data_IF_329201150782
#
_entry.id   IF_329201150782
#
_cell.length_a   1.000
_cell.length_b   1.000
_cell.length_c   1.000
_cell.angle_alpha   90.00
_cell.angle_beta   90.00
_cell.angle_gamma   90.00
#
_symmetry.space_group_name_H-M   'P 1'
#
loop_
_entity.id
_entity.type
_entity.pdbx_description
1 polymer ?
#
# COMPACT_ATOMS: atom_id res chain seq x y z
N UNK A 1 -22.50 -60.51 35.27
CA UNK A 1 -22.50 -60.39 34.05
C UNK A 1 -21.92 -58.63 33.43
N UNK A 2 -20.70 -58.59 33.17
CA UNK A 2 -20.21 -57.26 32.40
C UNK A 2 -21.25 -56.77 31.83
N UNK A 3 -21.48 -55.61 31.74
CA UNK A 3 -22.28 -54.69 30.78
C UNK A 3 -21.93 -53.87 30.64
N UNK A 4 -20.61 -53.48 30.05
CA UNK A 4 -20.19 -52.48 28.57
C UNK A 4 -20.30 -50.78 29.08
N UNK A 5 -19.27 -50.43 29.57
CA UNK A 5 -18.83 -48.83 29.45
C UNK A 5 -19.09 -48.50 28.00
N UNK A 6 -20.26 -47.90 27.84
CA UNK A 6 -20.16 -46.84 26.73
C UNK A 6 -19.58 -45.89 26.64
N UNK A 7 -18.33 -45.63 26.66
CA UNK A 7 -17.50 -44.33 25.88
C UNK A 7 -17.75 -44.02 24.96
N UNK A 8 -19.18 -42.81 25.42
CA UNK A 8 -19.28 -41.64 24.20
C UNK A 8 -18.04 -40.76 23.84
N UNK A 9 -17.40 -41.36 22.48
CA UNK A 9 -16.29 -40.67 22.69
C UNK A 9 -17.22 -39.34 21.50
N UNK A 10 -18.14 -38.40 22.22
CA UNK A 10 -18.44 -37.42 21.37
C UNK A 10 -16.86 -36.83 20.27
N UNK A 11 -17.00 -37.60 18.90
CA UNK A 11 -16.27 -36.78 18.11
C UNK A 11 -16.78 -35.73 17.85
N UNK A 12 -17.07 -34.53 18.62
CA UNK A 12 -16.85 -33.40 18.10
C UNK A 12 -16.39 -32.70 16.88
N UNK A 13 -16.79 -33.22 15.91
CA UNK A 13 -16.32 -32.48 14.20
C UNK A 13 -16.20 -31.35 14.80
N UNK A 14 -14.80 -30.76 14.93
CA UNK A 14 -14.76 -29.33 14.40
C UNK A 14 -14.64 -28.90 13.15
N UNK A 15 -15.90 -28.77 12.35
CA UNK A 15 -15.82 -27.97 11.32
C UNK A 15 -14.87 -26.59 11.92
N UNK A 16 -13.71 -27.05 11.93
CA UNK A 16 -12.79 -25.74 11.65
C UNK A 16 -13.44 -25.49 9.99
N UNK A 17 -14.17 -24.73 10.37
CA UNK A 17 -13.83 -23.62 8.89
C UNK A 17 -12.94 -23.11 9.00
N UNK A 18 -12.01 -23.68 8.06
CA UNK A 18 -11.14 -22.99 7.19
C UNK A 18 -11.89 -21.59 6.68
N UNK A 19 -12.36 -20.93 7.25
CA UNK A 19 -12.50 -19.05 6.89
C UNK A 19 -10.94 -19.02 6.56
N UNK A 20 -10.50 -19.24 5.85
CA UNK A 20 -8.77 -19.06 5.35
C UNK A 20 -8.70 -18.02 5.80
N UNK A 21 -8.32 -16.90 5.76
CA UNK A 21 -8.05 -15.79 5.72
C UNK A 21 -7.53 -15.15 4.07
N UNK A 22 -8.81 -15.18 3.57
CA UNK A 22 -8.14 -15.11 2.01
C UNK A 22 -9.41 -13.82 1.73
N UNK A 23 -9.28 -13.47 0.16
CA UNK A 23 -10.09 -12.77 -0.47
C UNK A 23 -11.63 -14.32 -0.46
N UNK A 24 -13.28 -13.17 -0.07
CA UNK A 24 -13.94 -14.34 -0.45
C UNK A 24 -14.42 -15.30 -1.62
N UNK A 25 -14.70 -15.86 -1.26
CA UNK A 25 -14.81 -17.58 -2.51
C UNK A 25 -15.50 -16.42 -3.81
N UNK A 26 -16.33 -15.47 -3.16
CA UNK A 26 -17.13 -14.78 -4.12
C UNK A 26 -16.15 -13.89 -5.60
N UNK A 27 -15.39 -13.35 -4.55
CA UNK A 27 -14.42 -12.62 -5.17
C UNK A 27 -13.47 -13.54 -6.07
N UNK A 28 -13.15 -14.34 -5.46
CA UNK A 28 -12.33 -15.66 -5.75
C UNK A 28 -12.67 -15.93 -7.43
N UNK A 29 -14.30 -16.69 -7.25
CA UNK A 29 -14.66 -17.15 -8.28
C UNK A 29 -14.71 -15.74 -9.56
N UNK A 30 -15.21 -14.33 -8.86
CA UNK A 30 -15.07 -13.50 -10.06
C UNK A 30 -13.45 -13.17 -10.56
N UNK A 31 -12.68 -13.26 -9.78
CA UNK A 31 -11.17 -13.21 -10.97
C UNK A 31 -11.16 -14.69 -11.90
N UNK A 32 -11.25 -15.70 -11.37
CA UNK A 32 -11.04 -16.86 -12.14
C UNK A 32 -11.72 -16.85 -13.69
N UNK A 33 -13.48 -16.29 -13.40
CA UNK A 33 -14.05 -15.87 -14.27
C UNK A 33 -14.04 -14.44 -15.18
N UNK A 34 -12.79 -13.56 -14.82
CA UNK A 34 -12.59 -12.45 -15.35
C UNK A 34 -11.26 -11.71 -15.39
N UNK A 35 -10.18 -13.28 -15.69
CA UNK A 35 -9.27 -12.29 -15.06
C UNK A 35 -8.05 -13.67 -15.59
N UNK A 36 -6.69 -13.66 -16.08
CA UNK A 36 -5.84 -14.52 -15.83
C UNK A 36 -5.77 -15.50 -14.53
N UNK A 37 -6.21 -16.87 -14.40
CA UNK A 37 -6.55 -17.30 -13.06
C UNK A 37 -5.25 -17.66 -12.52
N UNK A 38 -3.71 -17.52 -13.07
CA UNK A 38 -3.24 -17.18 -12.21
C UNK A 38 -2.72 -16.02 -11.55
N UNK A 39 -3.90 -14.73 -11.53
CA UNK A 39 -3.70 -13.66 -10.17
C UNK A 39 -4.58 -14.26 -9.34
N UNK A 40 -5.30 -15.23 -9.43
CA UNK A 40 -5.62 -15.99 -7.92
C UNK A 40 -5.08 -16.17 -6.86
N UNK A 41 -3.57 -17.09 -7.19
CA UNK A 41 -2.64 -16.98 -6.41
C UNK A 41 -1.94 -15.70 -5.93
N UNK A 42 -1.58 -14.68 -6.75
CA UNK A 42 -0.79 -14.04 -6.32
C UNK A 42 -1.82 -12.97 -5.78
N UNK A 43 -3.18 -12.42 -5.64
CA UNK A 43 -4.27 -11.81 -5.01
C UNK A 43 -4.51 -12.51 -3.50
N UNK A 44 -4.69 -14.00 -3.64
CA UNK A 44 -4.84 -14.98 -2.29
C UNK A 44 -3.90 -14.87 -1.14
N UNK A 45 -2.53 -15.16 -1.71
CA UNK A 45 -1.40 -15.21 -1.03
C UNK A 45 -1.55 -16.25 -0.16
N UNK A 46 -1.66 -17.10 -0.45
CA UNK A 46 -1.73 -18.38 0.41
C UNK A 46 -0.70 -19.30 1.07
N UNK A 47 0.58 -18.94 0.33
CA UNK A 47 1.91 -19.01 0.57
C UNK A 47 2.39 -17.87 1.96
N UNK A 48 2.02 -17.30 1.80
CA UNK A 48 1.92 -16.27 3.15
C UNK A 48 1.30 -16.56 4.67
N UNK A 49 0.32 -17.39 3.98
CA UNK A 49 -0.32 -17.49 5.30
C UNK A 49 -1.52 -16.48 5.97
N UNK A 50 -2.63 -16.86 6.83
CA UNK A 50 -3.85 -16.22 7.23
C UNK A 50 -3.10 -14.67 7.04
N UNK A 51 -4.43 -13.91 6.74
CA UNK A 51 -4.31 -11.98 6.31
C UNK A 51 -3.39 -11.69 5.80
N UNK A 52 -2.85 -12.63 4.51
CA UNK A 52 -1.72 -12.19 3.85
C UNK A 52 -3.04 -11.04 3.05
N UNK A 53 -4.28 -11.45 2.57
CA UNK A 53 -5.27 -10.40 1.43
C UNK A 53 -6.25 -10.42 2.25
N UNK A 54 -7.48 -9.43 2.21
CA UNK A 54 -8.89 -9.43 2.70
C UNK A 54 -9.44 -8.51 1.08
N UNK A 55 -11.09 -9.03 1.37
CA UNK A 55 -11.83 -8.12 0.72
C UNK A 55 -13.05 -8.98 -0.30
N UNK A 56 -13.69 -8.44 -0.99
CA UNK A 56 -14.68 -9.37 -1.15
C UNK A 56 -16.10 -9.68 -0.59
N UNK A 57 -17.43 -9.60 -1.07
CA UNK A 57 -18.53 -10.08 -0.77
C UNK A 57 -18.75 -11.41 -0.73
N UNK A 58 -19.56 -11.42 0.76
CA UNK A 58 -19.72 -13.06 1.07
C UNK A 58 -20.66 -14.00 -0.02
N UNK A 59 -21.64 -12.94 -0.71
CA UNK A 59 -22.53 -13.21 -1.09
C UNK A 59 -22.78 -12.06 -2.67
N UNK A 60 -24.17 -12.27 -3.33
CA UNK A 60 -24.61 -11.49 -4.13
C UNK A 60 -25.35 -10.66 -3.29
N UNK A 61 -26.41 -10.06 -2.35
CA UNK A 61 -26.88 -9.77 -1.69
C UNK A 61 -26.12 -8.64 -0.87
N UNK A 62 -24.58 -8.99 -0.78
CA UNK A 62 -23.89 -7.59 -0.13
C UNK A 62 -23.74 -6.54 -0.72
N UNK A 63 -24.40 -5.18 -0.80
CA UNK A 63 -24.33 -4.18 -1.22
C UNK A 63 -23.28 -3.47 -0.49
N UNK A 64 -22.60 -2.20 -1.62
CA UNK A 64 -21.25 -1.64 -1.96
C UNK A 64 -22.40 -0.28 -2.00
N UNK A 65 -22.03 -0.26 -0.66
CA UNK A 65 -22.43 1.45 -0.46
C UNK A 65 -20.97 2.74 -0.69
N UNK A 66 -19.76 2.46 -0.19
CA UNK A 66 -19.22 3.25 -0.10
C UNK A 66 -18.39 2.62 -1.13
N UNK A 67 -17.25 3.90 -1.47
CA UNK A 67 -16.05 3.43 -2.62
C UNK A 67 -15.25 2.35 -1.73
N UNK A 68 -14.73 1.26 -2.42
CA UNK A 68 -13.77 0.20 -2.01
C UNK A 68 -12.41 0.95 -1.54
N UNK A 69 -11.96 0.72 -0.69
CA UNK A 69 -10.66 1.08 0.39
C UNK A 69 -9.57 0.04 0.08
N UNK A 70 -8.28 0.41 -0.89
CA UNK A 70 -7.12 -0.95 -1.29
C UNK A 70 -6.13 -0.06 -0.41
N UNK A 71 -5.75 -1.40 0.56
CA UNK A 71 -4.75 -0.80 1.57
C UNK A 71 -3.23 -1.63 0.64
N UNK A 72 -2.20 -1.11 0.63
CA UNK A 72 -0.87 -1.25 -0.26
C UNK A 72 0.00 -0.87 1.14
N UNK A 73 0.37 -2.31 1.23
CA UNK A 73 1.37 -2.15 2.49
C UNK A 73 3.10 -1.49 2.14
N UNK A 74 3.56 -1.03 3.06
CA UNK A 74 4.97 -1.22 3.08
C UNK A 74 6.35 -2.15 2.46
N UNK A 75 7.34 -1.67 2.19
CA UNK A 75 8.41 -2.72 2.38
C UNK A 75 8.37 -3.71 3.31
N UNK A 76 9.24 -4.95 3.01
CA UNK A 76 9.33 -5.79 4.40
C UNK A 76 8.23 -6.30 4.67
N UNK A 77 6.44 -5.92 4.22
CA UNK A 77 5.69 -6.29 5.22
C UNK A 77 4.70 -7.15 4.82
N UNK A 78 3.44 -7.45 4.97
CA UNK A 78 2.24 -8.01 5.16
C UNK A 78 1.38 -7.24 5.16
N UNK A 79 -0.12 -7.27 4.36
CA UNK A 79 -1.23 -7.09 4.89
C UNK A 79 -1.56 -7.07 6.12
N UNK A 80 -1.13 -8.07 6.75
CA UNK A 80 -1.41 -8.30 8.19
C UNK A 80 -0.74 -7.32 9.02
N UNK A 81 0.15 -6.47 8.95
CA UNK A 81 0.56 -5.15 9.43
C UNK A 81 -0.31 -4.29 9.73
N UNK A 82 -1.21 -4.51 8.62
CA UNK A 82 -2.22 -3.26 8.51
C UNK A 82 -3.63 -3.60 9.16
N UNK A 83 -3.76 -5.10 10.23
CA UNK A 83 -4.87 -4.86 10.33
C UNK A 83 -5.38 -4.00 11.62
N UNK A 84 -4.67 -3.00 12.06
CA UNK A 84 -4.90 -2.44 12.34
C UNK A 84 -5.86 -0.83 12.31
N UNK A 85 -5.62 -0.95 10.68
CA UNK A 85 -6.28 -0.05 10.07
C UNK A 85 -7.53 -0.53 9.60
N UNK A 86 -7.70 -1.61 8.82
CA UNK A 86 -8.71 -2.90 8.29
C UNK A 86 -9.54 -2.90 9.70
N UNK A 87 -9.15 -2.54 10.91
CA UNK A 87 -10.25 -3.01 11.86
C UNK A 87 -10.80 -1.71 12.39
N UNK A 88 -9.92 -0.46 12.09
CA UNK A 88 -10.52 1.04 12.38
C UNK A 88 -11.43 1.50 11.08
N UNK A 89 -11.12 0.80 10.15
CA UNK A 89 -12.04 1.44 8.69
C UNK A 89 -13.57 0.56 9.08
N UNK A 90 -13.28 -0.67 9.42
CA UNK A 90 -14.81 -1.47 10.36
C UNK A 90 -15.49 -0.59 11.26
N UNK A 91 -14.49 -0.31 12.13
CA UNK A 91 -15.28 0.75 13.66
C UNK A 91 -15.57 1.73 13.10
N UNK A 92 -15.55 2.84 11.54
CA UNK A 92 -16.04 3.53 10.49
C UNK A 92 -17.07 3.46 10.23
N UNK A 93 -17.48 2.05 10.32
CA UNK A 93 -18.46 1.51 9.31
C UNK A 93 -18.27 1.35 7.96
N UNK A 94 -17.04 0.86 7.50
CA UNK A 94 -17.21 0.05 5.85
C UNK A 94 -16.93 -1.61 6.50
N UNK A 95 -17.75 -2.02 5.46
CA UNK A 95 -17.88 -3.33 5.54
C UNK A 95 -16.87 -4.15 4.23
N UNK A 96 -16.71 -5.43 5.30
CA UNK A 96 -15.78 -6.20 5.13
C UNK A 96 -15.29 -6.51 3.65
N UNK A 97 -16.40 -6.17 2.62
CA UNK A 97 -16.28 -6.08 0.98
C UNK A 97 -16.13 -4.83 0.55
N UNK A 98 -15.90 -3.88 1.75
CA UNK A 98 -15.65 -2.28 1.12
C UNK A 98 -14.00 -2.29 1.52
N UNK A 99 -13.24 -3.22 2.19
CA UNK A 99 -11.89 -2.78 2.23
C UNK A 99 -11.10 -4.23 1.93
N UNK A 100 -9.94 -3.72 1.12
CA UNK A 100 -9.93 -4.65 0.28
C UNK A 100 -8.37 -4.59 0.22
N UNK A 101 -6.94 -5.86 0.47
CA UNK A 101 -5.85 -5.51 0.19
C UNK A 101 -5.35 -7.01 -0.06
N UNK A 102 -3.90 -6.93 -0.87
CA UNK A 102 -3.28 -8.08 -0.80
C UNK A 102 -1.87 -7.96 -0.91
N UNK A 103 -0.86 -9.24 -0.46
CA UNK A 103 0.80 -8.83 0.01
C UNK A 103 1.36 -8.72 -1.39
N UNK A 104 1.77 -7.81 -1.74
CA UNK A 104 2.80 -7.27 -2.90
C UNK A 104 4.15 -8.38 -2.35
N UNK A 105 5.18 -8.73 -3.04
CA UNK A 105 6.43 -9.13 -3.35
C UNK A 105 6.36 -10.59 -2.10
N UNK A 106 7.36 -10.99 -1.42
CA UNK A 106 7.84 -11.74 -0.48
C UNK A 106 6.81 -12.09 0.70
N UNK A 107 6.22 -11.26 1.29
CA UNK A 107 5.76 -10.52 2.62
C UNK A 107 7.03 -10.60 3.72
N UNK A 108 8.22 -10.33 3.59
CA UNK A 108 9.37 -9.80 3.98
C UNK A 108 10.33 -10.78 4.22
N UNK A 109 10.68 -11.81 3.00
CA UNK A 109 11.68 -13.09 3.24
C UNK A 109 12.96 -12.23 2.72
N UNK A 110 12.53 -11.53 1.69
CA UNK A 110 13.82 -10.70 1.11
C UNK A 110 13.86 -9.52 2.22
N UNK A 111 15.08 -9.41 2.89
CA UNK A 111 15.94 -8.06 3.58
C UNK A 111 15.69 -6.65 2.81
N UNK A 112 15.25 -5.95 3.75
CA UNK A 112 14.42 -4.44 3.08
C UNK A 112 15.70 -3.53 2.31
N UNK A 113 16.95 -3.80 2.62
CA UNK A 113 17.79 -3.45 1.89
C UNK A 113 17.84 -3.61 0.63
N UNK A 114 17.35 -5.17 -0.37
CA UNK A 114 17.26 -5.70 -0.84
C UNK A 114 16.16 -5.87 -2.05
N UNK A 115 15.32 -5.08 -1.48
CA UNK A 115 13.63 -5.06 -1.96
C UNK A 115 13.86 -3.47 -3.05
N UNK A 116 13.79 -4.29 -4.29
CA UNK A 116 13.82 -2.99 -5.69
C UNK A 116 12.26 -2.59 -5.82
N UNK A 117 12.34 -1.79 -6.86
CA UNK A 117 11.05 -1.91 -7.23
C UNK A 117 10.54 -2.59 -8.79
N UNK A 118 10.58 -3.88 -8.48
CA UNK A 118 10.13 -4.83 -9.86
C UNK A 118 8.89 -4.71 -10.17
N UNK A 119 8.78 -4.71 -11.68
CA UNK A 119 7.84 -4.85 -12.57
C UNK A 119 6.60 -5.92 -11.58
N UNK A 120 7.30 -6.96 -11.29
CA UNK A 120 6.42 -8.23 -11.29
C UNK A 120 5.06 -7.81 -9.61
N UNK A 121 5.92 -6.95 -8.79
CA UNK A 121 5.29 -6.19 -7.87
C UNK A 121 4.67 -5.67 -8.16
N UNK A 122 4.94 -4.18 -8.90
CA UNK A 122 3.74 -3.69 -9.96
C UNK A 122 2.66 -4.10 -10.44
N UNK A 123 2.93 -5.38 -11.44
CA UNK A 123 1.60 -5.88 -11.93
C UNK A 123 0.53 -6.51 -10.81
N UNK A 124 0.79 -7.24 -9.75
CA UNK A 124 0.40 -7.37 -8.71
C UNK A 124 -0.39 -6.44 -8.26
N UNK A 125 -0.18 -4.91 -7.98
CA UNK A 125 -0.78 -4.22 -7.05
C UNK A 125 -1.90 -3.25 -8.65
N UNK A 126 -1.46 -3.42 -9.44
CA UNK A 126 -2.05 -2.88 -10.86
C UNK A 126 -3.67 -3.58 -11.22
N UNK A 127 -3.11 -5.17 -11.37
CA UNK A 127 -4.33 -5.78 -11.29
C UNK A 127 -5.18 -6.33 -10.21
N UNK A 128 -4.54 -5.80 -9.01
CA UNK A 128 -5.10 -6.36 -8.07
C UNK A 128 -6.50 -4.79 -7.96
N UNK A 129 -6.03 -3.47 -8.01
CA UNK A 129 -6.90 -2.54 -8.03
C UNK A 129 -7.83 -2.52 -9.26
N UNK A 130 -7.32 -3.09 -10.42
CA UNK A 130 -8.39 -3.39 -11.71
C UNK A 130 -9.51 -4.01 -11.51
N UNK A 131 -8.96 -5.21 -10.58
CA UNK A 131 -10.00 -6.51 -10.18
C UNK A 131 -11.01 -5.93 -9.27
N UNK A 132 -10.69 -5.31 -8.15
CA UNK A 132 -11.44 -4.71 -7.30
C UNK A 132 -12.35 -3.51 -8.13
N UNK A 133 -11.66 -2.72 -9.04
CA UNK A 133 -12.83 -1.55 -9.15
C UNK A 133 -13.95 -2.15 -10.18
N UNK A 134 -13.55 -3.09 -10.60
CA UNK A 134 -14.09 -4.15 -11.68
C UNK A 134 -15.61 -4.70 -10.77
N UNK A 135 -14.93 -5.46 -9.90
CA UNK A 135 -15.42 -6.24 -9.21
C UNK A 135 -16.98 -5.53 -8.43
N UNK A 136 -16.71 -4.37 -7.98
CA UNK A 136 -17.14 -3.39 -7.23
C UNK A 136 -18.20 -2.82 -7.95
N UNK A 137 -17.74 -2.59 -9.09
CA UNK A 137 -18.40 -1.35 -10.23
C UNK A 137 -18.48 0.01 -9.82
N UNK A 138 -17.39 0.49 -9.23
CA UNK A 138 -17.48 1.41 -8.66
C UNK A 138 -15.29 1.91 -8.70
N UNK A 139 -15.34 3.43 -8.64
CA UNK A 139 -13.72 4.04 -8.33
C UNK A 139 -12.99 3.75 -6.64
N UNK A 140 -11.74 3.32 -6.96
CA UNK A 140 -11.80 2.81 -5.66
C UNK A 140 -10.89 3.83 -5.19
N UNK A 141 -10.98 4.12 -3.27
CA UNK A 141 -9.54 4.46 -2.55
C UNK A 141 -8.49 3.87 -2.40
N UNK A 142 -7.07 4.47 -2.56
CA UNK A 142 -5.96 3.84 -1.87
C UNK A 142 -5.81 4.74 -0.76
N UNK A 143 -4.92 3.90 0.31
CA UNK A 143 -4.05 3.83 0.97
C UNK A 143 -2.78 3.67 0.63
N UNK A 144 -1.91 4.30 -0.08
CA UNK A 144 -0.70 3.13 0.18
C UNK A 144 0.33 4.00 1.72
N UNK A 145 1.55 2.94 1.80
CA UNK A 145 1.98 3.27 2.33
C UNK A 145 3.88 2.44 2.51
N UNK A 146 4.66 3.90 2.67
CA UNK A 146 6.01 3.70 2.64
C UNK A 146 6.42 3.61 1.16
N UNK A 147 7.44 2.66 0.69
CA UNK A 147 7.65 1.95 -0.59
C UNK A 147 6.48 1.33 -1.13
N UNK A 148 5.53 1.24 -0.70
CA UNK A 148 4.09 0.95 -1.43
C UNK A 148 3.60 1.88 -2.08
N UNK A 149 3.86 3.34 -1.56
CA UNK A 149 2.98 4.57 -2.41
C UNK A 149 3.93 5.23 -3.44
N UNK A 150 5.40 4.74 -4.01
CA UNK A 150 6.08 4.84 -5.45
C UNK A 150 5.51 3.04 -6.24
N UNK A 151 5.32 2.19 -5.46
CA UNK A 151 5.23 1.42 -6.53
C UNK A 151 3.57 1.63 -7.00
N UNK A 152 2.64 1.95 -5.98
CA UNK A 152 1.16 1.98 -6.54
C UNK A 152 1.12 3.25 -7.48
N UNK A 153 1.80 4.15 -7.68
CA UNK A 153 1.84 5.13 -8.30
C UNK A 153 2.38 4.52 -9.96
N UNK A 154 3.18 3.45 -9.66
CA UNK A 154 4.34 3.30 -11.24
C UNK A 154 2.66 2.33 -11.48
N UNK A 155 2.03 1.39 -10.37
CA UNK A 155 0.69 0.76 -11.50
C UNK A 155 -0.01 1.44 -11.55
N UNK A 156 -0.64 2.65 -11.39
CA UNK A 156 -1.61 3.81 -11.78
C UNK A 156 -0.88 4.61 -13.28
N UNK A 157 0.20 4.97 -12.93
CA UNK A 157 0.50 5.65 -14.54
C UNK A 157 0.74 4.37 -15.59
N UNK A 158 0.69 3.17 -15.55
CA UNK A 158 1.41 2.23 -16.55
C UNK A 158 2.30 2.55 -17.01
N UNK A 159 2.79 2.38 -18.87
CA UNK A 159 3.19 2.72 -19.65
C UNK A 159 4.46 1.27 -19.28
N UNK A 160 5.67 1.50 -19.59
CA UNK A 160 6.50 0.55 -19.49
C UNK A 160 7.22 0.42 -18.15
N UNK A 161 8.08 -0.77 -17.61
CA UNK A 161 8.55 -0.97 -16.28
C UNK A 161 9.47 -0.89 -16.82
N UNK A 162 10.78 -0.12 -15.91
CA UNK A 162 11.66 0.68 -16.13
C UNK A 162 12.66 -0.53 -15.88
N UNK A 163 12.93 -1.74 -15.66
CA UNK A 163 13.55 -3.25 -15.20
C UNK A 163 13.44 -3.87 -16.28
N UNK A 164 12.28 -4.30 -16.53
CA UNK A 164 11.67 -5.58 -17.88
C UNK A 164 11.54 -4.91 -18.83
N UNK A 165 10.71 -3.54 -19.14
CA UNK A 165 10.49 -2.73 -20.22
C UNK A 165 9.09 -3.36 -20.84
N UNK A 166 8.56 -4.08 -19.82
CA UNK A 166 7.08 -4.95 -20.10
C UNK A 166 5.96 -3.85 -20.39
N UNK A 167 4.89 -3.72 -21.08
CA UNK A 167 4.14 -2.53 -21.04
C UNK A 167 2.51 -3.15 -19.84
N UNK A 168 2.91 -2.04 -19.44
CA UNK A 168 1.43 -1.88 -17.99
C UNK A 168 0.38 -2.10 -18.19
N UNK A 169 -0.09 -1.21 -19.75
CA UNK A 169 -1.18 -0.42 -19.93
C UNK A 169 -0.88 0.60 -19.87
N UNK A 170 -2.48 1.55 -19.98
CA UNK A 170 -2.46 3.08 -20.11
C UNK A 170 -2.80 3.47 -18.71
N UNK A 171 -3.07 4.65 -17.99
CA UNK A 171 -2.91 5.30 -17.06
C UNK A 171 -4.42 5.17 -16.86
N UNK A 172 -4.18 4.33 -15.38
CA UNK A 172 -5.72 3.85 -14.17
C UNK A 172 -6.43 5.58 -13.59
N UNK A 173 -5.79 6.46 -13.95
CA UNK A 173 -6.62 7.55 -13.58
C UNK A 173 -8.01 7.87 -13.12
N UNK A 174 -8.52 7.11 -14.07
CA UNK A 174 -10.46 7.17 -14.19
C UNK A 174 -11.04 6.19 -13.47
N UNK A 175 -10.16 5.56 -12.45
CA UNK A 175 -10.07 4.27 -11.51
C UNK A 175 -9.85 4.67 -10.27
N UNK A 176 -8.84 5.70 -10.48
CA UNK A 176 -9.01 6.11 -8.54
C UNK A 176 -9.43 7.28 -8.46
N UNK A 177 -10.56 7.53 -7.25
CA UNK A 177 -10.91 8.86 -6.57
C UNK A 177 -9.77 9.19 -5.94
N UNK A 178 -9.60 8.45 -4.84
CA UNK A 178 -8.67 9.25 -3.63
C UNK A 178 -7.44 8.08 -3.49
N UNK A 179 -6.63 9.27 -3.89
CA UNK A 179 -5.06 8.46 -2.97
C UNK A 179 -4.47 8.99 -1.85
N UNK A 180 -4.21 8.71 -1.07
CA UNK A 180 -3.26 8.91 0.08
C UNK A 180 -1.56 8.07 0.17
N UNK A 181 -0.63 8.59 -0.13
CA UNK A 181 0.40 8.72 0.46
C UNK A 181 0.68 8.45 2.08
N UNK A 182 1.23 7.47 2.39
CA UNK A 182 1.37 8.07 4.52
C UNK A 182 2.93 7.39 4.30
N UNK A 183 3.41 8.10 5.01
CA UNK A 183 5.14 7.96 4.85
C UNK A 183 5.38 7.57 3.26
N UNK A 184 5.64 7.73 2.39
CA UNK A 184 5.73 7.17 1.04
C UNK A 184 7.10 7.68 0.91
N UNK A 185 7.28 7.03 -0.07
CA UNK A 185 8.51 6.98 -0.78
C UNK A 185 9.23 7.26 -2.19
N UNK A 186 8.06 9.06 -2.08
CA UNK A 186 7.80 8.51 -4.06
C UNK A 186 8.89 9.78 -4.31
N UNK A 187 9.97 10.38 -3.77
CA UNK A 187 11.05 10.61 -4.56
C UNK A 187 12.57 10.19 -3.55
N UNK A 188 11.51 9.05 -3.07
CA UNK A 188 13.53 8.49 -2.69
C UNK A 188 13.13 8.33 -0.95
N UNK A 189 14.49 7.84 -0.38
CA UNK A 189 14.75 7.93 0.82
C UNK A 189 15.80 8.89 1.52
N UNK A 190 16.09 9.30 2.74
CA UNK A 190 17.43 9.93 2.76
C UNK A 190 18.19 8.88 3.15
N UNK A 191 17.86 7.46 3.17
CA UNK A 191 19.01 6.09 3.24
C UNK A 191 19.37 6.21 2.34
N UNK A 192 18.91 6.74 0.67
CA UNK A 192 19.15 6.23 -0.72
C UNK A 192 19.66 7.44 -1.14
N UNK A 193 20.34 8.57 -0.53
CA UNK A 193 20.61 9.36 -0.73
C UNK A 193 22.42 9.57 -2.07
N UNK A 194 22.77 8.06 -1.88
CA UNK A 194 23.95 7.34 -2.77
C UNK A 194 23.36 6.45 -3.25
N UNK A 195 23.82 5.87 -4.61
CA UNK A 195 23.35 4.86 -5.06
C UNK A 195 24.00 3.68 -5.03
N UNK A 196 23.42 2.75 -4.33
CA UNK A 196 24.08 1.44 -4.22
C UNK A 196 23.80 0.42 -5.44
N UNK A 197 25.27 -0.38 -5.75
CA UNK A 197 24.33 -1.17 -6.52
C UNK A 197 23.99 -2.07 -6.59
N UNK A 198 22.53 -3.50 -6.76
CA UNK A 198 21.91 -4.58 -6.53
C UNK A 198 21.38 -4.05 -4.88
N UNK A 199 21.00 -3.23 -5.16
CA UNK A 199 20.09 -2.52 -3.24
C UNK A 199 18.80 -2.08 -3.91
N UNK A 200 17.96 -1.94 -2.64
CA UNK A 200 16.92 -0.84 -2.36
C UNK A 200 16.96 0.39 -2.99
N UNK A 201 18.55 0.93 -3.21
CA UNK A 201 19.07 2.15 -3.69
C UNK A 201 19.84 2.70 -4.93
N UNK A 202 19.38 1.22 -5.49
CA UNK A 202 19.87 1.25 -7.09
C UNK A 202 19.50 1.99 -8.28
N UNK A 203 20.11 2.48 -9.17
CA UNK A 203 19.43 3.91 -10.52
C UNK A 203 18.80 3.10 -11.10
N UNK A 204 18.46 2.15 -11.43
CA UNK A 204 17.52 1.15 -12.67
C UNK A 204 15.83 1.29 -11.46
N UNK A 205 15.82 0.82 -10.17
CA UNK A 205 14.65 0.82 -10.03
C UNK A 205 14.48 0.50 -8.37
N UNK A 206 15.55 1.85 -7.65
CA UNK A 206 15.87 1.69 -6.31
C UNK A 206 14.52 3.32 -5.89
N UNK A 207 15.15 3.16 -4.42
CA UNK A 207 14.66 4.63 -3.86
C UNK A 207 16.17 5.96 -4.03
N UNK A 208 16.90 5.31 -4.88
CA UNK A 208 17.33 6.67 -5.04
C UNK A 208 17.39 7.48 -5.36
N UNK A 209 17.14 8.78 -5.42
CA UNK A 209 16.31 10.17 -5.97
C UNK A 209 16.56 9.69 -7.89
N UNK A 210 17.65 9.59 -8.08
CA UNK A 210 17.78 9.95 -9.49
C UNK A 210 17.61 8.33 -10.44
N UNK A 211 17.35 7.74 -9.50
CA UNK A 211 16.79 6.28 -10.15
C UNK A 211 15.95 6.74 -11.50
N UNK A 212 15.86 5.65 -12.42
CA UNK A 212 14.55 5.12 -13.67
C UNK A 212 13.81 5.54 -13.25
N UNK A 213 12.84 4.89 -12.08
CA UNK A 213 12.08 4.49 -11.54
C UNK A 213 11.63 5.45 -11.14
N UNK A 214 11.97 6.47 -10.04
CA UNK A 214 11.55 7.66 -9.29
C UNK A 214 11.68 8.91 -10.49
N UNK A 215 12.44 9.17 -11.48
CA UNK A 215 12.22 9.76 -12.68
C UNK A 215 11.06 9.56 -13.04
N UNK A 216 10.58 8.28 -13.96
CA UNK A 216 9.59 7.94 -14.27
C UNK A 216 8.14 7.92 -13.56
N UNK A 217 7.66 7.95 -12.62
CA UNK A 217 6.61 8.24 -11.85
C UNK A 217 6.41 9.26 -11.12
N UNK A 218 7.89 10.82 -11.26
CA UNK A 218 7.74 11.57 -10.97
C UNK A 218 7.46 13.06 -12.35
N UNK A 219 7.78 12.15 -13.57
CA UNK A 219 7.81 12.62 -15.07
C UNK A 219 6.30 13.13 -15.40
N UNK A 220 4.73 13.30 -14.28
CA UNK A 220 4.05 13.17 -14.73
C UNK A 220 3.15 13.89 -13.37
N UNK A 221 2.60 14.52 -12.87
CA UNK A 221 1.97 14.88 -11.79
C UNK A 221 0.43 14.67 -12.17
N UNK A 222 -0.61 14.42 -10.60
CA UNK A 222 -1.65 14.35 -10.96
C UNK A 222 -2.57 13.53 -11.43
N UNK A 223 -1.95 12.13 -11.54
CA UNK A 223 -2.60 10.82 -12.46
C UNK A 223 -3.12 9.99 -11.27
N UNK A 224 -2.92 10.19 -10.07
CA UNK A 224 -2.91 9.18 -8.56
C UNK A 224 -4.20 8.95 -8.64
N UNK A 225 -4.91 9.80 -9.08
CA UNK A 225 -6.22 9.81 -8.51
C UNK A 225 -7.18 11.41 -8.70
N UNK A 226 -8.40 11.27 -8.88
CA UNK A 226 -9.21 12.59 -8.25
C UNK A 226 -8.83 13.53 -7.32
N UNK A 227 -8.65 12.98 -6.18
CA UNK A 227 -7.56 13.45 -4.66
C UNK A 227 -6.52 12.94 -4.14
N UNK A 228 -5.67 13.41 -4.15
CA UNK A 228 -4.61 13.30 -4.24
C UNK A 228 -3.84 13.97 -2.75
N UNK A 229 -3.40 13.09 -1.41
CA UNK A 229 -3.61 13.64 -0.21
C UNK A 229 -1.59 12.75 0.20
N UNK A 230 -0.86 13.61 0.68
CA UNK A 230 -0.04 13.20 1.58
C UNK A 230 -0.11 13.51 2.63
N UNK A 231 0.41 12.23 4.12
CA UNK A 231 0.83 12.29 5.24
C UNK A 231 2.00 11.73 6.02
N UNK A 232 2.79 12.79 6.07
CA UNK A 232 4.59 12.68 6.62
C UNK A 232 5.03 13.17 7.91
N UNK A 233 5.78 12.82 8.05
CA UNK A 233 6.78 13.16 9.24
C UNK A 233 8.13 14.00 9.03
N UNK A 234 8.55 14.92 9.43
CA UNK A 234 9.79 15.23 9.27
C UNK A 234 10.82 14.80 10.47
N UNK A 235 10.54 13.75 11.18
CA UNK A 235 11.02 12.89 12.00
C UNK A 235 11.19 11.55 11.61
N UNK A 236 10.64 11.13 10.06
CA UNK A 236 10.75 9.93 9.51
C UNK A 236 11.69 9.17 9.32
N UNK A 237 12.14 8.79 9.83
CA UNK A 237 13.91 7.87 9.94
C UNK A 237 13.73 7.05 8.94
N UNK A 238 13.09 6.39 8.42
CA UNK A 238 13.37 5.69 7.05
C UNK A 238 13.18 5.95 5.89
N UNK A 239 12.39 7.07 5.75
CA UNK A 239 12.46 7.96 4.13
C UNK A 239 12.83 9.06 4.12
N UNK A 240 12.85 9.71 5.66
CA UNK A 240 13.71 10.70 5.85
C UNK A 240 12.51 12.31 5.36
N UNK A 241 12.99 13.00 5.56
CA UNK A 241 12.55 14.32 5.52
C UNK A 241 12.34 15.25 4.18
N UNK A 242 13.70 15.53 3.76
CA UNK A 242 14.37 15.90 2.98
C UNK A 242 15.72 15.47 2.35
N UNK A 243 15.81 15.56 0.79
CA UNK A 243 16.76 15.25 -0.14
C UNK A 243 16.33 15.31 -1.15
N UNK A 244 17.55 15.30 -2.18
CA UNK A 244 17.36 15.96 -3.51
C UNK A 244 17.26 17.33 -3.66
N UNK A 245 17.36 18.36 -3.13
CA UNK A 245 16.38 19.53 -2.92
C UNK A 245 15.19 19.59 -2.96
N UNK A 246 14.71 18.30 -1.91
CA UNK A 246 13.08 18.75 -1.98
C UNK A 246 12.60 17.75 -0.62
N UNK A 247 11.46 17.73 -0.28
CA UNK A 247 11.00 16.61 0.87
C UNK A 247 10.59 15.16 -0.18
N UNK A 248 10.86 14.52 0.40
CA UNK A 248 11.22 13.14 -0.23
C UNK A 248 9.95 12.01 -0.50
N UNK A 249 8.77 12.46 0.58
CA UNK A 249 7.28 11.98 0.96
C UNK A 249 6.43 12.18 0.38
N UNK A 250 5.85 13.96 0.35
CA UNK A 250 4.92 14.43 -0.07
C UNK A 250 4.52 14.51 -1.90
N UNK A 251 3.74 14.08 -2.17
CA UNK A 251 3.31 14.39 -3.71
C UNK A 251 3.30 15.52 -3.96
N UNK A 252 4.24 16.11 -5.03
CA UNK A 252 4.35 18.03 -5.27
C UNK A 252 2.98 17.41 -6.60
N UNK A 253 2.02 18.45 -6.02
CA UNK A 253 1.15 19.01 -6.99
C UNK A 253 -0.56 18.28 -6.65
N UNK A 254 -0.52 17.47 -5.31
CA UNK A 254 -1.17 16.69 -5.05
C UNK A 254 -2.59 17.57 -4.26
N UNK A 255 -3.74 17.48 -4.08
CA UNK A 255 -4.40 18.34 -3.43
C UNK A 255 -4.56 18.67 -1.68
N UNK A 256 -3.91 17.82 -1.17
CA UNK A 256 -2.84 18.88 -0.03
C UNK A 256 -2.08 17.46 1.02
N UNK A 257 -1.73 17.90 1.83
CA UNK A 257 -0.79 17.17 2.79
C UNK A 257 -0.65 17.42 4.81
N UNK A 258 -0.75 16.67 5.36
CA UNK A 258 -0.74 16.87 6.56
C UNK A 258 0.67 16.55 7.02
N UNK A 259 1.95 17.36 6.91
CA UNK A 259 2.40 17.31 8.10
C UNK A 259 3.05 17.02 9.26
N UNK A 260 3.57 16.01 9.88
CA UNK A 260 3.71 15.84 11.32
C UNK A 260 5.60 16.40 11.97
N UNK A 261 5.34 16.07 12.98
CA UNK A 261 6.57 16.11 13.44
C UNK A 261 6.70 15.45 15.10
N UNK A 262 7.97 15.06 15.53
CA UNK A 262 7.97 14.01 16.41
C UNK A 262 7.52 12.24 16.04
N UNK A 263 6.91 12.24 15.07
CA UNK A 263 6.56 10.88 14.64
C UNK A 263 7.86 10.10 13.77
N UNK A 264 8.32 8.61 14.24
CA UNK A 264 8.94 7.79 13.04
C UNK A 264 8.09 7.32 12.20
N UNK A 265 8.75 6.79 11.41
CA UNK A 265 7.89 6.36 9.87
C UNK A 265 6.51 5.33 10.84
N UNK A 266 7.02 4.31 11.55
CA UNK A 266 5.63 3.28 11.67
C UNK A 266 4.90 4.25 12.63
N UNK A 267 5.01 5.22 13.14
CA UNK A 267 3.99 6.43 14.14
C UNK A 267 3.14 7.33 12.96
N UNK A 268 3.73 7.50 11.74
CA UNK A 268 3.03 8.27 10.82
C UNK A 268 1.98 7.47 10.37
N UNK A 269 2.31 5.77 9.92
CA UNK A 269 1.24 4.86 9.66
C UNK A 269 0.07 4.85 10.86
N UNK A 270 0.63 4.40 11.97
CA UNK A 270 -0.19 3.67 13.09
C UNK A 270 -1.09 5.11 13.78
N UNK A 271 -0.46 6.31 13.92
CA UNK A 271 -1.57 6.97 14.95
C UNK A 271 -2.21 8.33 13.69
N UNK A 272 -2.06 7.71 12.43
CA UNK A 272 -3.06 8.68 11.73
C UNK A 272 -3.97 7.99 11.20
N UNK A 273 -4.32 6.86 11.51
CA UNK A 273 -5.30 6.23 10.72
C UNK A 273 -6.57 6.90 10.76
N UNK A 274 -6.85 7.67 11.57
CA UNK A 274 -8.19 8.49 11.50
C UNK A 274 -8.22 9.53 10.65
N UNK A 275 -7.11 9.92 10.60
CA UNK A 275 -6.83 11.16 9.52
C UNK A 275 -7.09 10.74 7.96
N UNK A 276 -6.17 9.51 7.75
CA UNK A 276 -6.16 8.58 6.84
C UNK A 276 -7.90 8.59 6.42
N UNK A 277 -8.54 7.76 7.42
CA UNK A 277 -10.20 7.62 6.70
C UNK A 277 -10.85 9.09 6.81
N UNK A 278 -10.30 9.71 7.59
CA UNK A 278 -11.59 11.20 7.54
C UNK A 278 -10.60 11.72 6.46
N UNK A 279 -9.44 11.61 5.28
CA UNK A 279 -9.27 12.00 4.44
C UNK A 279 -10.66 11.29 3.00
N UNK A 280 -10.67 9.64 3.27
CA UNK A 280 -11.08 9.06 2.24
C UNK A 280 -12.62 9.18 2.39
N UNK A 281 -13.06 9.77 3.25
CA UNK A 281 -14.62 10.75 3.16
C UNK A 281 -15.23 12.22 3.18
N UNK A 282 -13.66 12.69 2.46
CA UNK A 282 -13.80 14.13 2.41
C UNK A 282 -14.56 14.90 1.53
N UNK A 283 -15.97 15.93 1.86
CA UNK A 283 -15.87 16.73 0.97
C UNK A 283 -15.56 18.09 1.49
N UNK A 284 -15.04 18.45 2.50
CA UNK A 284 -15.31 19.73 2.96
C UNK A 284 -14.47 20.01 4.37
N UNK A 285 -13.33 21.41 4.25
CA UNK A 285 -13.35 21.83 5.93
C UNK A 285 -12.31 21.03 6.75
N UNK A 286 -10.50 20.86 6.33
CA UNK A 286 -9.46 21.07 7.17
C UNK A 286 -8.46 22.00 5.91
N UNK A 287 -7.66 22.69 6.94
CA UNK A 287 -6.77 23.85 6.25
C UNK A 287 -5.36 22.59 6.11
N UNK A 288 -5.44 21.93 4.85
CA UNK A 288 -4.54 21.25 4.23
C UNK A 288 -3.36 22.90 3.35
N UNK A 289 -2.45 22.12 3.72
CA UNK A 289 -1.25 23.27 2.93
C UNK A 289 -1.54 22.76 1.33
N UNK A 290 -1.98 23.47 0.77
CA UNK A 290 -1.43 23.89 -0.07
C UNK A 290 0.14 23.56 -0.90
N UNK A 291 0.57 22.37 -2.08
CA UNK A 291 1.89 22.58 -2.30
C UNK A 291 2.14 23.61 -3.03
N UNK A 292 2.94 24.60 -2.63
CA UNK A 292 3.94 25.57 -3.48
C UNK A 292 4.95 24.94 -3.56
N UNK A 293 5.20 25.20 -4.85
CA UNK A 293 6.64 24.73 -5.38
C UNK A 293 7.92 25.21 -4.60
N UNK A 294 7.67 26.27 -4.18
CA UNK A 294 8.49 27.34 -3.06
C UNK A 294 8.47 26.20 -2.04
N UNK A 295 8.12 24.80 -1.46
CA UNK A 295 8.34 24.28 -0.52
C UNK A 295 9.98 24.11 -0.27
N UNK A 296 10.74 24.58 -0.63
CA UNK A 296 12.02 24.91 -0.10
C UNK A 296 12.18 25.33 0.90
N UNK A 297 13.80 24.62 1.71
CA UNK A 297 14.08 24.93 2.87
C UNK A 297 13.66 26.52 3.86
N UNK A 298 12.97 26.01 4.92
CA UNK A 298 13.11 27.13 5.87
C UNK A 298 13.00 26.94 6.82
N UNK A 299 13.20 25.59 7.60
CA UNK A 299 13.43 25.26 8.56
C UNK A 299 14.46 24.13 9.35
N UNK A 300 14.99 23.63 8.18
CA UNK A 300 15.69 22.53 8.49
C UNK A 300 17.22 22.37 9.46
N UNK A 301 17.04 22.10 10.20
CA UNK A 301 18.53 21.59 11.00
C UNK A 301 18.28 20.22 10.53
N UNK A 302 19.18 19.20 10.57
CA UNK A 302 19.57 18.03 10.10
C UNK A 302 19.60 17.62 11.77
N UNK A 303 19.11 16.45 11.83
CA UNK A 303 19.36 15.77 13.30
C UNK A 303 20.14 14.68 13.21
N UNK A 304 21.40 15.17 13.00
CA UNK A 304 22.24 13.81 13.30
C UNK A 304 22.23 13.66 14.79
N UNK A 305 21.41 12.54 15.09
CA UNK A 305 21.05 11.40 16.17
C UNK A 305 22.65 10.54 16.95
N UNK A 306 23.63 11.33 17.19
CA UNK A 306 24.89 10.56 17.22
C UNK A 306 24.81 8.75 17.56
N UNK A 307 25.29 8.22 16.80
CA UNK A 307 25.67 6.80 16.55
C UNK A 307 24.80 6.27 15.70
N UNK A 308 25.52 6.53 14.67
CA UNK A 308 25.44 5.00 13.76
C UNK A 308 27.28 4.63 13.61
N UNK A 309 27.99 4.50 14.52
CA UNK A 309 29.22 3.78 14.04
C UNK A 309 29.59 2.69 12.72
N UNK A 310 30.15 3.52 11.95
CA UNK A 310 30.32 2.36 10.88
C UNK A 310 31.20 1.01 11.59
N UNK A 311 30.59 -0.19 11.11
CA UNK A 311 30.64 -1.22 11.65
C UNK A 311 30.93 -1.82 9.79
N UNK A 312 32.28 -1.76 9.57
CA UNK A 312 32.98 -2.91 8.99
C UNK A 312 33.24 -4.08 9.83
#
# INVERSE_FOLDING_TARGET
MKKLFHFFIFSIIFMEYLTSATLSDHFQQYILNNFDPNYLKYFTREDLGKKASVGGKNNNNDIISRRPVIIIHGISNKLQRFQGMINKLKEKGYKSWEVYGTTWGDGGKTPATLVTAKCEYIKVIRQFIIAVSKYTNNMVDIIAYSMGSPLTRKAIIGGKCVDTGEYLGMPLENVIHTYISVAGANYGSSLCIYPIPISACNKLNGLYCGSSFLEDINSQRRYEGKKIYSIFSIHDEKVGSYGCGKYLSPIIGGDGYIKKSGMSHDKVMDETREIQITLLNRRLNFILKPFDDNIKKNNYKPYYSHGCMWIT
#
